data_IF_636440364245
#
_entry.id   IF_636440364245
#
_cell.length_a   1.000
_cell.length_b   1.000
_cell.length_c   1.000
_cell.angle_alpha   90.00
_cell.angle_beta   90.00
_cell.angle_gamma   90.00
#
_symmetry.space_group_name_H-M   'P 1'
#
loop_
_entity.id
_entity.type
_entity.pdbx_description
1 polymer ?
#
# COMPACT_ATOMS: atom_id res chain seq x y z
N UNK A 1 -37.28 17.51 -11.67
CA UNK A 1 -36.00 17.85 -11.48
C UNK A 1 -35.74 17.40 -10.57
N UNK A 2 -34.60 16.17 -10.80
CA UNK A 2 -34.43 15.57 -9.57
C UNK A 2 -32.99 15.77 -9.60
N UNK A 3 -32.66 16.62 -8.30
CA UNK A 3 -31.53 17.17 -7.34
C UNK A 3 -30.65 15.84 -7.24
N UNK A 4 -29.35 16.22 -8.49
CA UNK A 4 -28.16 15.55 -7.61
C UNK A 4 -27.57 15.96 -6.98
N UNK A 5 -27.82 15.47 -5.62
CA UNK A 5 -26.91 15.51 -4.34
C UNK A 5 -25.14 15.05 -4.97
N UNK A 6 -24.71 15.89 -4.96
CA UNK A 6 -22.87 15.27 -4.58
C UNK A 6 -22.42 15.10 -3.61
N UNK A 7 -22.88 13.16 -3.82
CA UNK A 7 -22.16 12.39 -2.68
C UNK A 7 -20.83 12.86 -2.32
N UNK A 8 -20.38 13.40 -1.23
CA UNK A 8 -18.75 13.35 -0.80
C UNK A 8 -17.71 12.77 -1.17
N UNK A 9 -16.93 12.90 -1.22
CA UNK A 9 -16.10 11.53 -2.22
C UNK A 9 -15.98 10.42 -1.39
N UNK A 10 -16.03 9.69 -1.97
CA UNK A 10 -16.32 8.64 -0.82
C UNK A 10 -15.25 8.11 -0.47
N UNK A 11 -15.05 7.86 0.51
CA UNK A 11 -13.24 7.56 0.86
C UNK A 11 -13.45 5.91 0.54
N UNK A 12 -11.94 6.02 -1.01
CA UNK A 12 -11.96 4.77 -1.08
C UNK A 12 -11.58 3.66 -0.32
N UNK A 13 -11.99 2.66 -0.81
CA UNK A 13 -11.64 1.29 0.82
C UNK A 13 -10.59 0.62 0.24
N UNK A 14 -9.35 0.88 0.60
CA UNK A 14 -8.04 0.80 0.65
C UNK A 14 -7.57 -0.92 1.72
N UNK A 15 -6.98 -1.65 0.69
CA UNK A 15 -6.86 -3.24 1.31
C UNK A 15 -5.43 -3.23 1.13
N UNK A 16 -4.33 -3.41 2.05
CA UNK A 16 -2.96 -3.49 2.28
C UNK A 16 -2.67 -5.13 1.90
N UNK A 17 -2.35 -5.41 0.64
CA UNK A 17 -1.54 -6.91 0.75
C UNK A 17 -0.33 -6.80 1.53
N UNK A 18 0.16 -7.85 2.27
CA UNK A 18 1.08 -8.21 3.05
C UNK A 18 1.54 -9.58 3.16
N UNK A 19 2.58 -9.84 3.36
CA UNK A 19 3.53 -11.30 3.44
C UNK A 19 3.02 -12.41 3.99
N UNK A 20 2.22 -11.68 4.91
CA UNK A 20 1.51 -12.47 6.27
C UNK A 20 0.23 -13.21 6.75
N UNK A 21 -0.34 -12.48 5.85
CA UNK A 21 -2.29 -12.53 5.81
C UNK A 21 -2.48 -13.67 5.08
N UNK A 22 -3.77 -13.89 5.36
CA UNK A 22 -4.60 -14.85 4.76
C UNK A 22 -5.19 -14.47 3.34
N UNK A 23 -4.84 -15.19 2.40
CA UNK A 23 -5.64 -14.67 0.77
C UNK A 23 -7.19 -14.84 0.87
N UNK A 24 -7.64 -15.89 1.37
CA UNK A 24 -9.12 -16.05 1.94
C UNK A 24 -9.55 -14.78 2.47
N UNK A 25 -8.94 -14.31 3.32
CA UNK A 25 -9.70 -13.51 4.23
C UNK A 25 -9.50 -12.54 3.26
N UNK A 26 -9.01 -11.75 2.36
CA UNK A 26 -8.71 -10.64 1.58
C UNK A 26 -9.46 -10.71 0.62
N UNK A 27 -9.78 -12.03 -0.10
CA UNK A 27 -10.74 -12.62 -1.35
C UNK A 27 -12.42 -12.11 -0.67
N UNK A 28 -12.53 -13.22 0.19
CA UNK A 28 -14.00 -12.91 1.05
C UNK A 28 -14.12 -11.20 1.15
N UNK A 29 -13.26 -10.54 2.00
CA UNK A 29 -13.71 -9.76 2.12
C UNK A 29 -14.22 -8.68 0.90
N UNK A 30 -13.66 -8.98 -0.11
CA UNK A 30 -13.19 -8.11 -1.75
C UNK A 30 -14.41 -8.45 -2.07
N UNK A 31 -15.07 -9.53 -2.10
CA UNK A 31 -16.28 -10.21 -2.84
C UNK A 31 -17.49 -9.74 -2.00
N UNK A 32 -17.52 -9.82 -0.74
CA UNK A 32 -18.91 -9.21 -0.14
C UNK A 32 -18.73 -7.76 -0.28
N UNK A 33 -17.46 -6.93 -0.45
CA UNK A 33 -17.25 -5.37 -0.76
C UNK A 33 -18.50 -5.07 -1.30
N UNK A 34 -17.89 -6.10 -2.89
CA UNK A 34 -18.44 -5.22 -4.05
C UNK A 34 -19.77 -5.98 -4.52
N UNK A 35 -20.14 -6.79 -3.74
CA UNK A 35 -21.72 -7.19 -4.10
C UNK A 35 -22.43 -6.43 -3.06
N UNK A 36 -21.82 -5.57 -1.81
CA UNK A 36 -22.72 -4.77 -1.11
C UNK A 36 -22.60 -3.42 -1.57
N UNK A 37 -21.88 -3.04 -1.97
CA UNK A 37 -21.29 -1.57 -2.43
C UNK A 37 -20.90 -1.31 -4.03
N UNK A 38 -21.42 -1.25 -4.86
CA UNK A 38 -21.76 -1.73 -6.28
C UNK A 38 -21.03 -0.27 -7.27
N UNK A 39 -21.29 1.13 -6.26
CA UNK A 39 -20.58 2.07 -6.92
C UNK A 39 -19.61 2.74 -6.25
N UNK A 40 -18.61 1.87 -5.29
CA UNK A 40 -17.48 2.33 -4.56
C UNK A 40 -16.52 1.60 -5.17
N UNK A 41 -15.06 1.91 -5.44
CA UNK A 41 -14.26 1.31 -5.86
C UNK A 41 -13.09 0.25 -4.59
N UNK A 42 -12.62 -0.65 -4.98
CA UNK A 42 -11.91 -0.80 -3.65
C UNK A 42 -10.51 -1.23 -4.47
N UNK A 43 -9.93 -0.73 -3.61
CA UNK A 43 -8.03 -0.87 -4.10
C UNK A 43 -6.92 -1.74 -2.94
N UNK A 44 -6.80 -2.55 -3.83
CA UNK A 44 -5.51 -3.29 -3.14
C UNK A 44 -4.53 -2.86 -3.52
N UNK A 45 -3.26 -2.75 -2.24
CA UNK A 45 -2.34 -2.12 -2.77
C UNK A 45 -0.69 -2.94 -2.00
N UNK A 46 0.11 -2.26 -2.29
CA UNK A 46 1.72 -2.98 -1.83
C UNK A 46 2.32 -1.84 -1.07
N UNK A 47 1.67 -0.99 -0.65
CA UNK A 47 2.88 0.46 -0.32
C UNK A 47 2.65 -0.19 1.60
N UNK A 48 4.16 0.58 2.04
CA UNK A 48 4.62 -0.29 3.46
C UNK A 48 3.07 0.55 4.21
N UNK A 49 3.48 -0.43 5.80
CA UNK A 49 3.01 0.80 6.85
C UNK A 49 3.21 2.03 7.25
N UNK A 50 1.65 3.28 7.33
CA UNK A 50 2.42 4.06 7.68
C UNK A 50 2.89 4.01 8.73
N UNK A 51 3.87 4.70 9.62
CA UNK A 51 4.39 4.70 10.59
C UNK A 51 3.70 5.79 11.47
N UNK A 52 2.92 5.13 12.66
CA UNK A 52 2.05 5.90 12.94
C UNK A 52 2.66 6.99 13.93
N UNK A 53 2.66 7.94 13.61
CA UNK A 53 3.00 9.14 14.17
C UNK A 53 2.69 9.32 15.58
N UNK A 54 3.32 8.81 16.84
CA UNK A 54 2.91 9.06 17.83
C UNK A 54 3.16 10.20 18.32
N UNK A 55 1.54 10.69 18.99
CA UNK A 55 1.12 11.80 19.37
C UNK A 55 2.17 12.23 20.67
N UNK A 56 2.91 12.93 20.76
CA UNK A 56 3.10 13.42 22.23
C UNK A 56 1.93 13.55 23.04
N UNK A 57 1.60 13.17 23.76
CA UNK A 57 0.58 13.33 24.89
C UNK A 57 1.21 14.46 25.53
N UNK A 58 1.40 15.94 25.03
CA UNK A 58 1.52 16.67 26.40
C UNK A 58 0.02 16.53 27.75
N UNK A 59 0.52 16.04 29.09
CA UNK A 59 0.15 17.15 29.99
C UNK A 59 0.57 16.80 31.50
N UNK A 60 0.88 17.32 31.91
CA UNK A 60 2.01 17.32 32.98
C UNK A 60 1.84 16.40 33.62
N UNK A 61 2.82 15.56 34.85
CA UNK A 61 2.92 15.29 36.30
C UNK A 61 4.34 15.36 36.12
N UNK A 62 4.60 16.20 37.54
CA UNK A 62 5.85 15.91 38.08
C UNK A 62 6.15 15.18 38.55
N UNK A 63 7.26 14.12 38.57
CA UNK A 63 8.01 13.81 39.97
C UNK A 63 9.35 14.00 39.81
N UNK A 64 10.51 13.76 41.01
CA UNK A 64 11.74 13.78 40.70
C UNK A 64 12.75 13.19 41.18
N UNK A 65 13.16 12.30 40.51
CA UNK A 65 14.45 11.46 41.42
C UNK A 65 16.03 11.08 40.48
N UNK A 66 16.50 11.04 40.92
CA UNK A 66 17.93 11.52 40.58
C UNK A 66 18.75 10.32 40.14
N UNK A 67 19.01 9.95 39.15
CA UNK A 67 21.05 9.25 38.48
C UNK A 67 21.18 8.12 39.13
N UNK A 68 22.22 7.15 39.13
CA UNK A 68 23.83 7.24 38.91
C UNK A 68 23.99 5.95 37.98
N UNK A 69 25.09 6.57 36.80
CA UNK A 69 25.75 6.04 36.38
C UNK A 69 26.24 4.46 36.24
N UNK A 70 26.89 3.34 35.54
CA UNK A 70 28.01 2.88 35.00
C UNK A 70 27.23 1.71 34.31
N UNK A 71 28.49 1.18 33.18
CA UNK A 71 29.68 1.71 32.36
C UNK A 71 29.77 0.92 31.17
N UNK A 72 30.81 1.55 30.67
CA UNK A 72 31.00 0.70 28.98
C UNK A 72 31.03 -0.57 29.04
N UNK A 73 31.02 -1.24 28.08
CA UNK A 73 31.91 -1.69 27.01
C UNK A 73 31.31 -2.83 26.36
N UNK A 74 31.72 -2.42 24.78
CA UNK A 74 32.07 -3.41 23.49
C UNK A 74 31.58 -4.47 23.75
N UNK A 75 31.06 -4.69 22.75
CA UNK A 75 30.78 -6.21 21.99
C UNK A 75 29.55 -6.10 20.93
N UNK A 76 30.77 -6.15 19.08
CA UNK A 76 30.82 -6.67 18.35
C UNK A 76 28.90 -6.57 17.75
N UNK A 77 29.10 -5.45 16.65
CA UNK A 77 27.49 -5.42 15.79
C UNK A 77 27.99 -6.67 14.41
N UNK A 78 27.31 -7.60 14.60
CA UNK A 78 27.53 -9.02 13.86
C UNK A 78 26.99 -8.34 12.61
N UNK A 79 28.34 -7.80 11.65
CA UNK A 79 27.69 -7.61 10.22
C UNK A 79 27.33 -9.36 9.52
N UNK A 80 26.21 -8.86 9.24
CA UNK A 80 25.80 -10.07 9.07
C UNK A 80 25.52 -9.32 7.47
N UNK A 81 25.88 -10.63 6.61
CA UNK A 81 26.19 -10.13 4.86
C UNK A 81 24.65 -9.85 4.47
N UNK A 82 24.08 -8.21 4.30
CA UNK A 82 23.16 -8.12 3.70
C UNK A 82 23.03 -8.59 2.15
N UNK A 83 22.47 -10.04 1.95
CA UNK A 83 22.03 -10.24 1.01
C UNK A 83 20.79 -9.47 0.95
N UNK A 84 21.14 -8.09 0.06
CA UNK A 84 20.38 -7.18 -0.28
C UNK A 84 18.36 -7.76 -0.65
N UNK A 85 17.93 -7.74 0.45
CA UNK A 85 16.21 -8.07 0.69
C UNK A 85 15.51 -7.39 -0.19
N UNK A 86 15.14 -7.62 -1.24
CA UNK A 86 14.03 -7.15 -1.92
C UNK A 86 12.92 -5.98 -1.49
N UNK A 87 12.86 -4.91 -0.74
CA UNK A 87 12.05 -4.10 -0.30
C UNK A 87 10.67 -5.17 0.13
N UNK A 88 10.12 -4.61 1.38
CA UNK A 88 8.63 -5.76 1.35
C UNK A 88 7.63 -5.27 0.65
N UNK A 89 7.72 -3.87 0.31
CA UNK A 89 6.31 -3.50 -1.20
C UNK A 89 6.83 -4.49 -2.66
N UNK A 90 7.54 -4.41 -2.91
CA UNK A 90 8.10 -5.27 -3.89
C UNK A 90 8.34 -6.83 -4.53
N UNK A 91 8.45 -7.27 -2.89
CA UNK A 91 8.17 -8.87 -2.77
C UNK A 91 6.75 -9.09 -2.49
N UNK A 92 5.71 -8.08 -2.25
CA UNK A 92 4.15 -8.57 -2.46
C UNK A 92 3.62 -8.65 -3.98
N UNK A 93 3.79 -7.76 -5.13
CA UNK A 93 3.80 -7.89 -5.94
C UNK A 93 2.82 -8.79 -6.54
N UNK A 94 3.58 -10.19 -6.86
CA UNK A 94 3.30 -11.37 -6.97
C UNK A 94 2.13 -11.29 -6.65
N UNK A 95 1.53 -11.68 -4.92
CA UNK A 95 0.71 -11.91 -4.32
C UNK A 95 -0.13 -11.24 -4.35
N UNK A 96 -0.27 -9.88 -5.00
CA UNK A 96 -1.06 -9.13 -4.60
C UNK A 96 -2.15 -9.19 -6.03
N UNK A 97 -1.16 -9.69 -7.59
CA UNK A 97 -1.83 -9.97 -8.37
C UNK A 97 -2.87 -11.31 -8.42
N UNK A 98 -2.09 -12.35 -7.84
CA UNK A 98 -2.71 -13.63 -7.29
C UNK A 98 -4.17 -13.44 -6.64
N UNK A 99 -4.12 -12.13 -5.74
CA UNK A 99 -5.52 -12.46 -5.01
C UNK A 99 -6.18 -11.47 -5.66
N UNK A 100 -5.88 -10.16 -6.63
CA UNK A 100 -7.10 -9.84 -7.44
C UNK A 100 -7.40 -10.63 -8.51
N UNK A 101 -6.87 -11.50 -9.09
CA UNK A 101 -7.34 -13.04 -10.32
C UNK A 101 -8.26 -13.66 -9.39
N UNK A 102 -7.83 -13.85 -8.21
CA UNK A 102 -8.60 -14.71 -7.90
C UNK A 102 -10.52 -14.17 -7.49
N UNK A 103 -10.17 -12.86 -6.76
CA UNK A 103 -11.48 -11.66 -7.05
C UNK A 103 -12.42 -11.57 -7.89
N UNK A 104 -11.50 -11.57 -9.29
CA UNK A 104 -12.28 -11.30 -9.97
C UNK A 104 -12.60 -12.88 -11.17
N UNK A 105 -12.29 -14.24 -10.66
CA UNK A 105 -12.72 -15.34 -11.21
C UNK A 105 -13.77 -15.93 -10.39
N UNK A 106 -13.69 -15.47 -8.74
CA UNK A 106 -15.02 -15.88 -7.65
C UNK A 106 -15.60 -14.75 -8.03
N UNK A 107 -15.90 -13.40 -7.93
CA UNK A 107 -16.97 -12.17 -8.46
C UNK A 107 -17.65 -13.03 -10.31
N UNK A 108 -16.84 -13.62 -11.14
CA UNK A 108 -17.83 -14.02 -12.68
C UNK A 108 -18.34 -14.86 -12.12
N UNK A 109 -17.94 -15.71 -11.46
CA UNK A 109 -18.66 -17.40 -11.07
C UNK A 109 -19.96 -16.98 -10.25
N UNK A 110 -20.11 -16.20 -9.77
CA UNK A 110 -21.63 -15.59 -8.81
C UNK A 110 -21.95 -15.06 -9.63
N UNK A 111 -21.61 -14.06 -10.60
CA UNK A 111 -22.76 -13.46 -12.06
C UNK A 111 -23.43 -14.54 -12.37
N UNK A 112 -24.77 -14.36 -12.32
CA UNK A 112 -25.81 -15.05 -12.94
C UNK A 112 -25.84 -15.75 -14.49
N UNK A 113 -25.70 -16.83 -14.81
CA UNK A 113 -24.95 -16.99 -16.31
C UNK A 113 -26.31 -16.37 -17.36
N UNK A 114 -26.98 -16.29 -17.14
CA UNK A 114 -27.92 -15.36 -18.01
C UNK A 114 -26.78 -13.87 -18.79
N UNK A 115 -26.26 -13.49 -17.64
CA UNK A 115 -25.02 -11.87 -18.04
C UNK A 115 -24.12 -12.48 -18.83
N UNK A 116 -23.46 -13.85 -18.28
CA UNK A 116 -22.27 -14.12 -18.84
C UNK A 116 -22.98 -14.94 -20.31
N UNK A 117 -23.98 -15.15 -20.83
CA UNK A 117 -24.25 -15.53 -22.31
C UNK A 117 -24.80 -14.26 -22.89
N UNK A 118 -24.71 -13.16 -22.34
CA UNK A 118 -25.07 -11.88 -23.11
C UNK A 118 -23.42 -11.13 -23.71
N UNK A 119 -22.67 -11.76 -23.37
CA UNK A 119 -21.20 -10.97 -23.50
C UNK A 119 -21.05 -9.76 -22.86
N UNK A 120 -22.00 -9.58 -21.80
CA UNK A 120 -21.64 -8.68 -20.47
C UNK A 120 -20.63 -8.96 -19.39
N UNK A 121 -19.83 -9.76 -19.94
CA UNK A 121 -19.20 -10.10 -18.69
C UNK A 121 -17.76 -9.25 -18.23
N UNK A 122 -17.76 -7.92 -18.81
CA UNK A 122 -17.19 -6.61 -18.34
C UNK A 122 -17.71 -5.97 -16.68
N UNK A 123 -18.75 -7.01 -16.34
CA UNK A 123 -18.94 -6.05 -14.65
C UNK A 123 -18.07 -5.63 -13.58
N UNK A 124 -16.94 -6.05 -13.96
CA UNK A 124 -15.43 -5.25 -13.01
C UNK A 124 -14.51 -5.08 -14.18
N UNK A 125 -14.53 -3.86 -13.89
CA UNK A 125 -13.35 -3.02 -14.54
C UNK A 125 -12.18 -2.98 -13.32
N UNK A 126 -10.94 -2.96 -14.29
CA UNK A 126 -9.74 -3.28 -13.11
C UNK A 126 -8.93 -1.91 -13.61
N UNK A 127 -8.66 -1.27 -12.83
CA UNK A 127 -7.16 -0.22 -12.82
C UNK A 127 -5.94 -0.36 -12.34
N UNK A 128 -4.79 -0.37 -12.63
CA UNK A 128 -3.48 -0.52 -12.28
C UNK A 128 -2.96 0.19 -11.98
N UNK A 129 -2.30 0.75 -11.29
CA UNK A 129 -1.16 1.80 -11.08
C UNK A 129 0.30 1.64 -10.72
N UNK A 130 1.53 1.78 -10.97
CA UNK A 130 3.00 1.24 -10.49
C UNK A 130 3.12 2.91 -9.90
N UNK A 131 3.60 2.88 -8.75
CA UNK A 131 4.40 4.29 -8.26
C UNK A 131 5.71 4.00 -7.56
N UNK A 132 6.08 5.07 -7.09
CA UNK A 132 7.71 4.67 -6.92
C UNK A 132 7.30 5.34 -5.37
N UNK A 133 8.07 4.88 -4.34
CA UNK A 133 8.41 5.51 -3.04
C UNK A 133 9.69 5.96 -2.47
N UNK A 134 9.61 7.37 -2.42
CA UNK A 134 11.35 7.64 -1.96
C UNK A 134 11.64 6.96 -0.78
N UNK A 135 12.68 6.90 -0.86
CA UNK A 135 13.89 6.27 0.22
C UNK A 135 13.61 7.34 1.58
N UNK A 136 12.99 6.68 2.57
CA UNK A 136 13.17 8.05 3.93
C UNK A 136 14.01 7.76 4.87
N UNK A 137 15.39 6.92 3.82
CA UNK A 137 15.96 6.01 4.84
C UNK A 137 16.90 7.35 5.76
N UNK A 138 16.56 7.62 6.62
CA UNK A 138 17.16 7.83 8.12
C UNK A 138 18.54 8.86 7.74
N UNK A 139 18.97 8.88 7.06
CA UNK A 139 20.33 10.07 6.36
C UNK A 139 19.45 11.72 6.33
N UNK A 140 19.95 12.23 7.18
CA UNK A 140 19.57 14.01 7.15
C UNK A 140 20.34 14.34 5.62
N UNK A 141 19.36 14.80 4.88
CA UNK A 141 19.45 15.42 3.61
C UNK A 141 20.81 15.83 3.32
N UNK A 142 21.00 16.66 4.62
CA UNK A 142 22.68 17.58 4.49
C UNK A 142 23.53 16.52 4.72
N UNK A 143 23.59 15.43 5.40
CA UNK A 143 24.84 14.87 4.96
C UNK A 143 25.08 13.85 3.58
N UNK A 144 23.89 13.57 3.20
CA UNK A 144 24.09 12.85 1.85
C UNK A 144 24.62 14.14 1.23
N UNK A 145 24.01 15.29 0.55
CA UNK A 145 24.07 16.33 0.00
C UNK A 145 25.86 16.79 0.35
N UNK A 146 26.63 16.85 1.84
CA UNK A 146 27.61 16.95 1.92
C UNK A 146 28.74 15.92 1.40
N UNK A 147 27.84 14.87 1.25
CA UNK A 147 28.82 13.30 0.78
C UNK A 147 29.03 13.37 -0.87
N UNK A 148 27.88 13.92 -1.59
CA UNK A 148 28.21 14.26 -2.62
C UNK A 148 29.08 15.11 -3.09
N UNK A 149 29.15 16.30 -2.15
CA UNK A 149 29.51 17.80 -2.69
C UNK A 149 31.07 17.21 -3.16
N UNK A 150 31.67 16.30 -2.02
CA UNK A 150 33.09 15.80 -1.68
C UNK A 150 33.86 14.86 -2.86
N UNK A 151 32.95 14.45 -4.13
CA UNK A 151 33.10 13.61 -4.75
C UNK A 151 33.94 12.25 -4.55
N UNK A 152 33.49 12.32 -3.00
CA UNK A 152 33.72 10.54 -2.65
C UNK A 152 33.13 9.09 -2.53
N UNK A 153 32.06 9.91 -3.21
CA UNK A 153 30.62 8.78 -3.10
C UNK A 153 29.22 9.28 -4.49
N UNK A 154 29.04 8.42 -5.53
CA UNK A 154 27.67 9.09 -6.01
C UNK A 154 26.32 8.37 -5.36
N UNK A 155 25.81 8.87 -5.02
CA UNK A 155 24.24 8.81 -4.58
C UNK A 155 23.99 7.58 -5.17
N UNK A 156 23.41 6.46 -4.29
CA UNK A 156 22.56 5.34 -5.05
C UNK A 156 21.09 5.72 -5.16
N UNK A 157 20.50 6.04 -6.41
CA UNK A 157 18.82 6.54 -5.51
C UNK A 157 18.58 4.61 -5.54
N UNK A 158 17.93 5.25 -4.30
CA UNK A 158 17.35 3.56 -4.20
C UNK A 158 16.00 3.87 -4.56
N UNK A 159 15.12 3.56 -5.40
CA UNK A 159 13.77 3.57 -5.50
C UNK A 159 12.95 2.09 -5.42
N UNK A 160 12.18 2.67 -4.56
CA UNK A 160 11.17 0.96 -3.63
C UNK A 160 10.05 1.26 -4.72
N UNK A 161 9.82 0.46 -5.64
CA UNK A 161 8.13 0.28 -6.20
C UNK A 161 7.09 0.06 -5.42
N UNK A 162 6.07 0.21 -5.71
CA UNK A 162 4.74 -0.56 -5.40
C UNK A 162 3.69 -0.16 -6.58
N UNK A 163 2.59 -0.95 -6.20
CA UNK A 163 1.26 -1.46 -7.24
C UNK A 163 0.08 -1.24 -6.19
N UNK A 164 -0.82 -0.62 -7.09
CA UNK A 164 -2.34 -0.28 -6.43
C UNK A 164 -3.17 -1.51 -7.62
N UNK A 165 -4.06 -2.04 -7.07
CA UNK A 165 -5.12 -2.53 -8.06
C UNK A 165 -5.73 -1.69 -8.03
N UNK A 166 -7.11 -1.40 -8.57
CA UNK A 166 -8.42 -0.78 -8.46
C UNK A 166 -9.45 -1.58 -8.79
N UNK A 167 -10.28 -2.18 -8.33
CA UNK A 167 -11.39 -2.99 -8.92
C UNK A 167 -13.02 -2.21 -8.59
N UNK A 168 -13.52 -1.77 -9.77
CA UNK A 168 -14.93 -1.24 -10.03
C UNK A 168 -16.23 -1.65 -10.66
N UNK A 169 -17.29 -1.64 -10.27
CA UNK A 169 -17.96 -2.39 -11.08
C UNK A 169 -18.28 -1.51 -12.52
N UNK A 170 -18.17 -0.21 -11.85
CA UNK A 170 -18.63 1.25 -13.20
C UNK A 170 -17.02 1.22 -13.55
N UNK A 171 -17.31 2.49 -14.98
CA UNK A 171 -16.01 2.77 -15.10
C UNK A 171 -15.62 4.34 -14.64
N UNK A 172 -14.41 4.48 -14.21
CA UNK A 172 -13.75 5.28 -13.51
C UNK A 172 -12.92 6.24 -14.89
N UNK A 173 -13.54 7.19 -15.37
CA UNK A 173 -12.59 8.15 -16.36
C UNK A 173 -11.46 8.56 -15.56
N UNK A 174 -11.59 9.34 -14.39
CA UNK A 174 -10.48 10.15 -13.74
C UNK A 174 -8.98 8.90 -13.26
N UNK A 175 -9.20 7.88 -13.55
CA UNK A 175 -8.22 7.04 -12.74
C UNK A 175 -7.51 6.99 -14.98
N UNK A 176 -8.12 6.32 -15.65
CA UNK A 176 -8.25 5.78 -17.01
C UNK A 176 -7.28 7.31 -17.49
N UNK A 177 -7.65 8.61 -17.09
CA UNK A 177 -6.90 9.64 -17.93
C UNK A 177 -5.47 10.15 -16.58
N UNK A 178 -5.77 9.71 -15.33
CA UNK A 178 -4.63 9.19 -14.57
C UNK A 178 -3.55 8.11 -14.61
N UNK A 179 -3.55 7.88 -15.68
CA UNK A 179 -2.88 6.82 -16.86
C UNK A 179 -2.50 5.43 -15.95
N UNK A 180 -4.02 5.30 -15.22
CA UNK A 180 -3.91 3.95 -14.96
C UNK A 180 -4.38 3.05 -16.01
N UNK A 181 -3.97 1.76 -16.27
CA UNK A 181 -4.25 0.80 -16.66
C UNK A 181 -5.30 -0.44 -16.43
#
# INVERSE_FOLDING_TARGET
MAELQAKEPSETREIRITGHGKIETWVAFALRFLQENSTEPLTLHTLPAKKQQSIPSTEDAVDDTETPVQDAEDGVSKLESEKSRMASSMSTIPRLVSVAEIIKREYLKGLSPELAESGNLSGLHQYNEVGELADEGGVSREDALASMLRGKRHLRQHKVAYMKITLCRQELPHLAAAGAT
#
